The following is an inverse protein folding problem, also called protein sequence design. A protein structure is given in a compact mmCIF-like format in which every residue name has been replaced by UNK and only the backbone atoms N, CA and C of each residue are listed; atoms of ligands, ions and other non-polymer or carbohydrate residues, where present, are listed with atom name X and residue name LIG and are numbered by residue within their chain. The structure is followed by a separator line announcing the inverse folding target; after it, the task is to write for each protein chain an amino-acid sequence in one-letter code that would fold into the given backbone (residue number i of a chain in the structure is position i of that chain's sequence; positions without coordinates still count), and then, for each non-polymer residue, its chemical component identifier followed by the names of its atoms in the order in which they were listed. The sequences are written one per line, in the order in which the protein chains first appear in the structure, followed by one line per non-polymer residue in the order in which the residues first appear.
data_IF_908179191947
#
_entry.id   IF_908179191947
#
_cell.length_a   1.000
_cell.length_b   1.000
_cell.length_c   1.000
_cell.angle_alpha   90.00
_cell.angle_beta   90.00
_cell.angle_gamma   90.00
#
_symmetry.space_group_name_H-M   'P 1'
#
loop_
_entity.id
_entity.type
_entity.pdbx_description
1 polymer ?
#
# COMPACT_ATOMS: atom_id res chain seq x y z
N UNK A 1 32.68 -22.02 3.41
CA UNK A 1 33.52 -20.65 2.87
C UNK A 1 33.60 -19.45 3.63
N UNK A 2 35.12 -19.18 3.40
CA UNK A 2 35.44 -18.68 4.52
C UNK A 2 34.70 -16.59 4.15
N UNK A 3 35.05 -15.22 4.73
CA UNK A 3 34.35 -14.29 4.49
C UNK A 3 35.04 -13.66 3.61
N UNK A 4 36.78 -13.76 2.90
CA UNK A 4 37.33 -13.80 1.82
C UNK A 4 36.59 -14.31 0.76
N UNK A 5 36.44 -15.40 0.46
CA UNK A 5 35.68 -16.12 -0.85
C UNK A 5 34.14 -15.48 -1.08
N UNK A 6 33.74 -14.82 -0.21
CA UNK A 6 32.01 -14.10 -0.15
C UNK A 6 32.66 -12.97 -0.61
N UNK A 7 33.32 -12.10 -0.24
CA UNK A 7 33.78 -10.90 -0.49
C UNK A 7 34.27 -10.68 -2.02
N UNK A 8 34.61 -12.15 -2.82
CA UNK A 8 35.57 -12.15 -4.22
C UNK A 8 34.21 -12.03 -4.92
N UNK A 9 33.23 -13.00 -4.24
CA UNK A 9 32.06 -13.70 -5.18
C UNK A 9 30.81 -12.57 -5.17
N UNK A 10 30.30 -12.36 -4.04
CA UNK A 10 29.47 -10.79 -4.39
C UNK A 10 30.10 -9.45 -4.61
N UNK A 11 30.10 -8.96 -5.51
CA UNK A 11 30.38 -7.68 -6.17
C UNK A 11 29.84 -6.55 -5.98
N UNK A 12 29.69 -6.18 -4.34
CA UNK A 12 29.31 -5.65 -3.56
C UNK A 12 30.43 -4.62 -3.29
N UNK A 13 30.23 -2.86 -3.58
CA UNK A 13 31.05 -1.88 -3.17
C UNK A 13 30.98 -1.51 -2.06
N UNK A 14 31.44 -2.38 -1.20
CA UNK A 14 31.84 -1.54 0.29
C UNK A 14 32.45 0.04 0.83
N UNK A 15 32.34 0.33 -0.47
CA UNK A 15 32.92 1.97 -0.17
C UNK A 15 31.35 2.53 -0.73
N UNK A 16 30.64 2.44 -1.07
CA UNK A 16 29.48 3.18 -1.98
C UNK A 16 28.15 2.42 -0.98
N UNK A 17 28.13 2.37 0.48
CA UNK A 17 26.91 2.65 0.97
C UNK A 17 26.31 3.29 1.64
N UNK A 18 25.02 3.53 2.03
CA UNK A 18 24.68 4.90 2.80
C UNK A 18 24.02 3.69 4.18
N UNK A 19 24.69 4.23 5.11
CA UNK A 19 24.02 3.62 6.55
C UNK A 19 23.17 4.31 6.89
N UNK A 20 21.35 3.58 7.00
CA UNK A 20 20.44 5.00 7.68
C UNK A 20 19.89 4.06 8.92
N UNK A 21 19.73 4.96 9.78
CA UNK A 21 19.09 4.77 11.24
C UNK A 21 17.52 4.41 10.70
N UNK A 22 17.24 2.78 10.00
CA UNK A 22 15.84 3.25 9.82
C UNK A 22 15.52 1.69 10.42
N UNK A 23 14.90 1.32 11.55
CA UNK A 23 14.72 -0.21 12.30
C UNK A 23 13.08 -0.50 11.74
N UNK A 24 12.86 0.03 10.41
CA UNK A 24 11.67 0.20 10.07
C UNK A 24 11.41 -0.32 8.27
N UNK A 25 11.34 -1.41 7.79
CA UNK A 25 10.86 -1.51 6.39
C UNK A 25 10.10 -0.59 5.34
N UNK A 26 10.20 0.10 6.13
CA UNK A 26 8.79 1.46 5.52
C UNK A 26 9.88 2.32 4.54
N UNK A 27 9.02 2.88 3.54
CA UNK A 27 9.52 4.04 2.83
C UNK A 27 9.09 5.69 3.80
N UNK A 28 9.85 6.13 4.47
CA UNK A 28 9.41 7.69 5.25
C UNK A 28 9.23 8.81 4.12
N UNK A 29 9.96 8.71 2.73
CA UNK A 29 9.74 9.81 1.85
C UNK A 29 8.92 9.94 0.55
N UNK A 30 8.06 8.78 1.13
CA UNK A 30 7.38 8.80 -0.15
C UNK A 30 5.85 9.73 0.57
N UNK A 31 5.87 10.91 -0.30
CA UNK A 31 4.96 11.84 -0.30
C UNK A 31 3.87 11.64 -1.32
N UNK A 32 2.37 12.49 -0.45
CA UNK A 32 1.49 11.84 -1.22
C UNK A 32 0.85 12.86 -1.51
N UNK A 33 0.63 13.89 -3.28
CA UNK A 33 -0.11 15.23 -3.06
C UNK A 33 -1.19 15.27 -2.53
N UNK A 34 -2.26 14.29 -2.34
CA UNK A 34 -3.29 14.54 -1.66
C UNK A 34 -3.69 13.24 -0.46
N UNK A 35 -4.26 13.75 0.22
CA UNK A 35 -4.30 12.78 0.98
C UNK A 35 -5.62 12.12 1.11
N UNK A 36 -6.44 10.96 2.07
CA UNK A 36 -7.25 10.51 2.51
C UNK A 36 -8.31 11.91 2.94
N UNK A 37 -7.81 12.28 3.92
CA UNK A 37 -8.53 13.56 4.32
C UNK A 37 -9.17 14.72 3.37
N UNK A 38 -8.22 15.35 2.15
CA UNK A 38 -8.97 16.07 1.08
C UNK A 38 -10.08 15.03 0.21
N UNK A 39 -10.08 14.06 0.33
CA UNK A 39 -11.17 13.35 -0.62
C UNK A 39 -11.87 13.72 0.57
N UNK A 40 -12.21 13.30 1.47
CA UNK A 40 -13.47 13.32 2.66
C UNK A 40 -13.93 14.92 2.60
N UNK A 41 -13.08 15.70 2.41
CA UNK A 41 -13.48 17.33 2.76
C UNK A 41 -14.02 17.27 1.00
N UNK A 42 -13.60 16.99 0.16
CA UNK A 42 -14.21 17.05 -1.98
C UNK A 42 -15.79 16.11 -1.67
N UNK A 43 -15.51 15.24 -1.05
CA UNK A 43 -16.80 14.06 -1.02
C UNK A 43 -18.26 15.45 0.02
N UNK A 44 -17.48 16.01 1.57
CA UNK A 44 -18.70 16.98 2.07
C UNK A 44 -19.06 17.84 0.94
N UNK A 45 -18.35 18.79 0.46
CA UNK A 45 -18.45 19.77 -0.48
C UNK A 45 -19.29 19.36 -1.63
N UNK A 46 -19.13 17.92 -2.02
CA UNK A 46 -20.14 17.29 -3.14
C UNK A 46 -21.83 16.69 -2.71
N UNK A 47 -21.89 16.70 -1.16
CA UNK A 47 -23.00 16.21 -0.80
C UNK A 47 -23.68 17.17 -0.20
N UNK A 48 -23.09 18.94 -0.27
CA UNK A 48 -23.62 19.99 -0.36
C UNK A 48 -24.66 20.60 -1.53
N UNK A 49 -24.48 19.68 -2.66
CA UNK A 49 -24.73 19.77 -4.06
C UNK A 49 -26.14 19.87 -4.12
N UNK A 50 -26.35 18.61 -3.54
CA UNK A 50 -27.62 17.64 -3.21
C UNK A 50 -28.31 17.33 -4.39
N UNK A 51 -27.99 17.33 -5.41
CA UNK A 51 -28.16 17.07 -7.46
C UNK A 51 -27.28 15.61 -7.70
N UNK A 52 -27.61 15.21 -8.92
CA UNK A 52 -26.93 13.57 -8.97
C UNK A 52 -25.89 13.70 -9.21
N UNK A 53 -25.43 15.07 -9.74
CA UNK A 53 -23.66 14.47 -9.51
C UNK A 53 -23.36 14.97 -8.75
N UNK A 54 -23.46 15.76 -8.03
CA UNK A 54 -23.14 16.47 -6.07
C UNK A 54 -23.24 14.93 -5.59
N UNK A 55 -24.36 14.04 -5.51
CA UNK A 55 -24.65 12.62 -4.76
C UNK A 55 -23.49 11.83 -5.50
N UNK A 56 -22.91 11.30 -6.28
CA UNK A 56 -22.25 10.92 -7.57
C UNK A 56 -20.69 11.44 -6.98
N UNK A 57 -19.96 12.56 -6.86
CA UNK A 57 -19.31 13.00 -6.20
C UNK A 57 -18.57 12.90 -4.96
N UNK A 58 -19.83 12.95 -4.19
CA UNK A 58 -20.15 12.57 -2.43
C UNK A 58 -19.55 11.06 -2.26
N UNK A 59 -19.70 10.16 -3.11
CA UNK A 59 -19.62 8.50 -3.00
C UNK A 59 -18.62 8.39 -3.57
N UNK A 60 -18.04 8.70 -4.67
CA UNK A 60 -16.58 8.53 -5.56
C UNK A 60 -15.47 9.14 -4.46
N UNK A 61 -15.78 10.35 -3.94
CA UNK A 61 -14.85 10.68 -2.99
C UNK A 61 -14.75 9.84 -1.90
N UNK A 62 -15.80 9.75 -1.44
CA UNK A 62 -15.53 8.95 -0.02
C UNK A 62 -14.83 7.54 -0.59
N UNK A 63 -15.34 6.45 -1.72
CA UNK A 63 -14.40 5.44 -1.80
C UNK A 63 -12.83 6.19 -2.19
N UNK A 64 -12.58 6.51 -2.83
CA UNK A 64 -10.95 7.15 -2.77
C UNK A 64 -10.62 7.61 -1.87
N UNK A 65 -10.77 8.04 -0.91
CA UNK A 65 -10.16 8.67 0.18
C UNK A 65 -9.87 6.96 1.32
N UNK A 66 -10.81 5.66 1.15
CA UNK A 66 -10.30 4.67 1.32
C UNK A 66 -9.24 3.93 0.33
N UNK A 67 -9.50 3.93 -0.66
CA UNK A 67 -8.53 3.48 -1.73
C UNK A 67 -7.38 4.21 -1.27
N UNK A 68 -6.96 5.88 -1.21
CA UNK A 68 -5.96 6.76 -0.81
C UNK A 68 -4.99 5.97 0.71
N UNK A 69 -5.60 5.69 1.40
CA UNK A 69 -5.34 4.77 2.75
C UNK A 69 -4.49 3.61 2.52
N UNK A 70 -5.20 2.54 1.23
CA UNK A 70 -4.78 1.31 1.19
C UNK A 70 -3.62 1.88 0.15
N UNK A 71 -3.22 2.54 -1.12
CA UNK A 71 -2.31 2.88 -1.45
C UNK A 71 -1.13 3.43 -0.56
N UNK A 72 -1.41 4.26 0.75
CA UNK A 72 -0.52 4.57 1.59
C UNK A 72 0.02 3.44 2.19
N UNK A 73 -0.76 2.50 2.54
CA UNK A 73 -0.40 1.03 3.34
C UNK A 73 0.38 0.49 2.68
N UNK A 74 0.23 0.11 1.46
CA UNK A 74 0.65 -0.66 0.16
C UNK A 74 2.41 -0.11 0.31
N UNK A 75 2.47 1.36 -0.04
CA UNK A 75 3.70 2.09 0.17
C UNK A 75 4.23 1.95 1.40
N UNK A 76 3.62 2.20 2.46
CA UNK A 76 4.10 2.29 3.61
C UNK A 76 5.13 0.81 3.94
N UNK A 77 4.53 -0.45 3.50
CA UNK A 77 5.05 -1.72 3.48
C UNK A 77 6.60 -2.09 2.04
N UNK A 78 6.84 -1.32 1.80
CA UNK A 78 7.62 -1.06 0.98
C UNK A 78 7.73 -1.51 -0.47
N UNK A 79 6.08 -1.57 -0.65
CA UNK A 79 5.81 -1.88 -1.98
C UNK A 79 5.47 -0.64 -3.25
N UNK A 80 5.57 -0.69 -4.19
CA UNK A 80 5.23 0.19 -5.65
C UNK A 80 3.73 0.36 -5.72
N UNK A 81 3.04 0.90 -5.35
CA UNK A 81 1.34 1.05 -5.00
C UNK A 81 0.87 1.39 -6.67
N UNK A 82 1.85 2.07 -7.43
CA UNK A 82 1.24 2.26 -8.48
C UNK A 82 1.47 1.61 -9.45
N UNK A 83 2.03 0.36 -9.24
CA UNK A 83 2.57 -0.88 -10.19
C UNK A 83 2.07 -2.06 -9.09
N UNK A 84 1.06 -2.40 -7.93
CA UNK A 84 0.75 -3.37 -7.13
C UNK A 84 -0.13 -4.38 -7.83
N UNK A 85 0.61 -5.38 -8.23
CA UNK A 85 0.59 -6.53 -9.30
C UNK A 85 0.79 -7.79 -9.07
N UNK A 86 0.04 -9.09 -8.94
CA UNK A 86 0.48 -10.54 -8.92
C UNK A 86 2.07 -10.85 -10.23
N UNK A 87 1.75 -10.00 -11.08
CA UNK A 87 3.32 -10.43 -11.89
C UNK A 87 4.24 -9.67 -11.63
N UNK A 88 4.44 -8.55 -10.74
CA UNK A 88 5.57 -8.11 -10.21
C UNK A 88 5.30 -8.51 -8.47
N UNK A 89 4.46 -9.29 -7.56
CA UNK A 89 4.58 -9.21 -6.61
C UNK A 89 3.71 -10.54 -6.08
N UNK A 90 4.14 -11.80 -7.24
CA UNK A 90 3.38 -13.36 -6.86
C UNK A 90 3.01 -13.72 -5.39
N UNK A 91 4.33 -13.47 -4.83
CA UNK A 91 4.27 -13.86 -3.58
C UNK A 91 2.80 -13.31 -2.51
N UNK A 92 2.44 -12.13 -2.76
CA UNK A 92 1.35 -11.57 -2.03
C UNK A 92 -0.07 -12.50 -2.37
N UNK A 93 0.02 -12.54 -3.92
CA UNK A 93 -1.20 -13.56 -3.83
C UNK A 93 -1.86 -14.57 -3.68
N UNK A 94 -0.25 -15.64 -3.34
CA UNK A 94 0.12 -16.93 -2.44
C UNK A 94 -0.22 -16.52 -1.24
N UNK A 95 0.08 -15.29 -0.40
CA UNK A 95 -0.38 -14.96 0.58
C UNK A 95 -2.10 -14.77 0.85
N UNK A 96 -2.64 -13.90 -0.02
CA UNK A 96 -4.11 -13.46 -0.51
C UNK A 96 -4.81 -15.30 -0.18
N UNK A 97 -4.53 -16.22 -1.24
CA UNK A 97 -5.22 -17.18 -1.98
C UNK A 97 -5.02 -18.12 -0.34
N UNK A 98 -3.81 -18.09 0.53
CA UNK A 98 -3.79 -18.98 1.89
C UNK A 98 -4.64 -18.67 2.62
N UNK A 99 -4.93 -17.36 2.83
CA UNK A 99 -5.74 -16.39 3.87
C UNK A 99 -6.89 -16.71 3.29
N UNK A 100 -7.66 -16.52 2.40
CA UNK A 100 -8.91 -16.80 1.81
C UNK A 100 -9.44 -18.08 1.85
N UNK A 101 -8.01 -19.20 2.18
CA UNK A 101 -8.71 -20.68 2.05
C UNK A 101 -8.63 -21.25 3.54
N UNK A 102 -7.70 -20.54 3.94
CA UNK A 102 -7.57 -20.52 5.92
C UNK A 102 -9.31 -19.93 6.82
N UNK A 103 -9.91 -19.26 5.70
CA UNK A 103 -11.09 -18.68 6.43
C UNK A 103 -12.23 -18.79 6.00
N UNK A 104 -12.93 -19.47 6.44
CA UNK A 104 -14.19 -19.72 6.12
C UNK A 104 -15.58 -18.86 5.18
N UNK A 105 -14.47 -17.89 4.29
CA UNK A 105 -15.13 -16.48 4.42
C UNK A 105 -15.73 -16.66 2.57
N UNK A 106 -17.39 -16.72 2.67
CA UNK A 106 -17.68 -16.57 1.76
C UNK A 106 -17.04 -15.26 0.34
N UNK A 107 -17.07 -15.57 -0.82
CA UNK A 107 -16.15 -14.92 -1.54
C UNK A 107 -17.02 -13.19 -1.80
N UNK A 108 -17.66 -13.24 -1.18
CA UNK A 108 -18.77 -11.88 -1.56
C UNK A 108 -18.76 -11.14 -0.06
N UNK A 109 -17.93 -11.81 1.10
CA UNK A 109 -17.70 -10.88 2.62
C UNK A 109 -16.71 -9.77 2.52
N UNK A 110 -17.20 -8.81 3.02
CA UNK A 110 -16.37 -7.98 2.92
C UNK A 110 -15.21 -8.17 4.14
N UNK A 111 -13.43 -8.10 4.20
CA UNK A 111 -12.97 -8.29 5.06
C UNK A 111 -12.29 -7.16 5.28
N UNK A 112 -12.10 -6.74 7.05
CA UNK A 112 -11.62 -5.67 7.67
C UNK A 112 -10.19 -6.09 8.04
N UNK A 113 -9.51 -5.06 7.23
CA UNK A 113 -7.96 -5.22 7.98
C UNK A 113 -8.08 -4.45 9.24
N UNK A 114 -7.38 -5.39 10.60
CA UNK A 114 -7.00 -5.10 12.30
C UNK A 114 -5.93 -4.93 12.32
N UNK A 115 -4.99 -3.69 12.56
CA UNK A 115 -3.69 -3.76 13.20
C UNK A 115 -3.82 -3.93 14.67
N UNK A 116 -3.09 -5.34 14.92
CA UNK A 116 -2.95 -5.12 16.59
C UNK A 116 -1.34 -4.37 16.95
#
# INVERSE_FOLDING_TARGET
MKLQDLKNSIKIIWSSFNIVLVSSSWDLTTEFDIEPNDFLNFAKYDYKIKNKKGLVGALSNSKRAIDCQVDWIISYLGYDCLNFNDRKYPQVKVLINGFETGIDVHKDSSIKLRFI
#
